data_IF_935792372727
#
_entry.id   IF_935792372727
#
_cell.length_a   1.000
_cell.length_b   1.000
_cell.length_c   1.000
_cell.angle_alpha   90.00
_cell.angle_beta   90.00
_cell.angle_gamma   90.00
#
_symmetry.space_group_name_H-M   'P 1'
#
loop_
_entity.id
_entity.type
_entity.pdbx_description
1 polymer ?
2 non-polymer ?
3 non-polymer ?
4 water ?
#
# COMPACT_ATOMS: atom_id res chain seq x y z
N UNK A 1 27.75 -0.47 4.00
CA UNK A 1 26.87 0.61 3.49
C UNK A 1 25.92 1.06 4.59
N UNK A 2 26.10 2.27 5.11
CA UNK A 2 25.29 2.69 6.26
C UNK A 2 23.81 2.85 5.90
N UNK A 3 23.52 3.23 4.65
CA UNK A 3 22.16 3.30 4.16
C UNK A 3 21.50 1.93 4.24
N UNK A 4 22.21 0.94 3.75
CA UNK A 4 21.70 -0.41 3.81
C UNK A 4 21.58 -0.86 5.25
N UNK A 5 22.53 -0.47 6.09
CA UNK A 5 22.43 -0.77 7.50
C UNK A 5 21.17 -0.17 8.15
N UNK A 6 20.74 1.00 7.70
CA UNK A 6 19.50 1.63 8.21
C UNK A 6 18.27 0.74 7.94
N UNK A 7 18.31 0.00 6.84
CA UNK A 7 17.25 -0.95 6.50
C UNK A 7 17.42 -2.28 7.25
N UNK A 8 18.60 -2.87 7.14
CA UNK A 8 18.85 -4.17 7.78
C UNK A 8 18.52 -4.16 9.28
N UNK A 9 18.82 -3.06 9.96
CA UNK A 9 18.66 -3.04 11.40
C UNK A 9 17.23 -2.79 11.83
N UNK A 10 16.34 -2.60 10.86
CA UNK A 10 14.93 -2.44 11.09
C UNK A 10 14.11 -3.62 10.58
N UNK A 11 14.77 -4.72 10.23
CA UNK A 11 14.06 -5.97 10.04
C UNK A 11 13.96 -6.72 11.35
N UNK A 12 12.75 -7.18 11.64
CA UNK A 12 12.47 -7.90 12.86
C UNK A 12 12.11 -9.35 12.50
N UNK A 13 12.70 -10.31 13.19
CA UNK A 13 12.50 -11.71 12.84
C UNK A 13 11.64 -12.44 13.87
N UNK A 14 10.62 -13.15 13.39
CA UNK A 14 9.69 -13.90 14.24
C UNK A 14 9.71 -15.40 13.89
N UNK A 15 10.35 -16.23 14.71
CA UNK A 15 10.28 -17.66 14.44
C UNK A 15 8.86 -18.22 14.44
N UNK A 16 8.61 -19.22 13.58
CA UNK A 16 7.40 -20.03 13.59
C UNK A 16 6.13 -19.27 13.27
N UNK A 17 6.26 -18.26 12.42
CA UNK A 17 5.11 -17.54 11.88
C UNK A 17 5.29 -17.48 10.36
N UNK A 18 4.28 -17.93 9.60
CA UNK A 18 3.02 -18.37 10.16
C UNK A 18 2.98 -19.85 10.51
N UNK A 19 4.04 -20.60 10.22
CA UNK A 19 4.08 -22.00 10.53
C UNK A 19 5.38 -22.39 11.20
N UNK A 20 5.37 -23.49 11.96
CA UNK A 20 6.60 -23.84 12.68
C UNK A 20 7.74 -24.10 11.70
N UNK A 21 8.93 -23.61 12.04
CA UNK A 21 10.16 -23.92 11.31
C UNK A 21 10.68 -22.79 10.45
N UNK A 22 9.80 -21.88 10.08
CA UNK A 22 10.20 -20.73 9.30
C UNK A 22 10.49 -19.54 10.21
N UNK A 23 11.08 -18.50 9.63
CA UNK A 23 11.31 -17.25 10.31
C UNK A 23 10.70 -16.14 9.45
N UNK A 24 9.76 -15.41 10.03
CA UNK A 24 9.09 -14.32 9.34
C UNK A 24 9.93 -13.07 9.48
N UNK A 25 10.28 -12.44 8.35
CA UNK A 25 11.05 -11.21 8.38
C UNK A 25 10.08 -10.02 8.30
N UNK A 26 9.88 -9.36 9.43
CA UNK A 26 8.86 -8.33 9.57
C UNK A 26 9.47 -7.00 9.12
N UNK A 27 8.92 -6.41 8.05
CA UNK A 27 9.37 -5.11 7.57
C UNK A 27 8.75 -3.91 8.32
N UNK A 28 7.84 -4.17 9.25
CA UNK A 28 7.11 -3.08 9.92
C UNK A 28 8.05 -2.00 10.47
N UNK A 29 9.20 -2.38 11.05
CA UNK A 29 9.99 -1.28 11.61
C UNK A 29 10.66 -0.40 10.54
N UNK A 30 10.85 -0.91 9.34
CA UNK A 30 11.36 -0.10 8.25
C UNK A 30 10.35 1.00 7.92
N UNK A 31 9.07 0.64 7.90
CA UNK A 31 8.02 1.63 7.58
C UNK A 31 7.86 2.65 8.70
N UNK A 32 8.08 2.21 9.94
CA UNK A 32 7.92 3.07 11.11
C UNK A 32 9.02 4.10 11.34
N UNK A 33 10.22 3.83 10.81
CA UNK A 33 11.36 4.73 10.96
C UNK A 33 11.52 5.44 9.62
N UNK A 34 11.17 6.73 9.57
CA UNK A 34 11.18 7.37 8.26
C UNK A 34 12.54 7.36 7.59
N UNK A 35 13.63 7.34 8.37
CA UNK A 35 14.95 7.33 7.77
C UNK A 35 15.24 5.99 7.09
N UNK A 36 14.72 4.92 7.69
CA UNK A 36 14.89 3.58 7.17
C UNK A 36 14.11 3.40 5.88
N UNK A 37 12.87 3.88 5.89
CA UNK A 37 12.04 3.78 4.69
C UNK A 37 12.65 4.58 3.55
N UNK A 38 13.10 5.80 3.84
CA UNK A 38 13.70 6.64 2.82
C UNK A 38 14.94 5.97 2.26
N UNK A 39 15.70 5.31 3.13
CA UNK A 39 16.90 4.63 2.65
C UNK A 39 16.53 3.49 1.72
N UNK A 40 15.54 2.68 2.10
CA UNK A 40 15.14 1.55 1.27
C UNK A 40 14.71 2.02 -0.12
N UNK A 41 13.86 3.05 -0.16
CA UNK A 41 13.38 3.57 -1.45
C UNK A 41 14.57 4.11 -2.26
N UNK A 42 15.46 4.82 -1.58
CA UNK A 42 16.59 5.41 -2.26
C UNK A 42 17.55 4.37 -2.83
N UNK A 43 17.80 3.29 -2.10
CA UNK A 43 18.66 2.22 -2.57
C UNK A 43 18.05 1.53 -3.77
N UNK A 44 16.74 1.29 -3.73
CA UNK A 44 16.07 0.65 -4.86
C UNK A 44 16.12 1.56 -6.09
N UNK A 45 15.82 2.84 -5.89
CA UNK A 45 15.78 3.81 -7.02
C UNK A 45 17.15 3.95 -7.65
N UNK A 46 18.19 4.00 -6.82
CA UNK A 46 19.54 4.17 -7.33
C UNK A 46 19.96 2.93 -8.14
N UNK A 47 19.61 1.75 -7.65
CA UNK A 47 19.89 0.53 -8.41
C UNK A 47 19.18 0.55 -9.76
N UNK A 48 17.92 0.92 -9.77
CA UNK A 48 17.13 0.88 -11.00
C UNK A 48 17.61 1.91 -12.02
N UNK A 49 17.95 3.12 -11.57
CA UNK A 49 18.52 4.10 -12.48
C UNK A 49 19.88 3.68 -13.01
N UNK A 50 20.70 3.05 -12.16
CA UNK A 50 22.02 2.62 -12.58
C UNK A 50 21.93 1.48 -13.58
N UNK A 51 20.84 0.73 -13.54
CA UNK A 51 20.66 -0.46 -14.39
C UNK A 51 19.88 -0.20 -15.67
N UNK A 52 18.91 0.71 -15.60
CA UNK A 52 18.00 0.92 -16.74
C UNK A 52 18.00 2.33 -17.30
N UNK A 53 18.73 3.25 -16.68
CA UNK A 53 18.68 4.63 -17.13
C UNK A 53 17.28 5.17 -17.18
N UNK A 54 16.90 5.74 -18.33
CA UNK A 54 15.56 6.32 -18.46
C UNK A 54 14.53 5.39 -19.11
N UNK A 55 14.81 4.10 -19.16
CA UNK A 55 13.98 3.17 -19.93
C UNK A 55 12.73 2.68 -19.20
N UNK A 56 12.59 2.96 -17.91
CA UNK A 56 11.43 2.44 -17.18
C UNK A 56 10.24 3.36 -17.42
N UNK A 57 9.11 2.78 -17.81
CA UNK A 57 7.90 3.56 -18.00
C UNK A 57 7.06 3.62 -16.73
N UNK A 58 6.90 2.47 -16.07
CA UNK A 58 6.05 2.34 -14.90
C UNK A 58 6.66 1.39 -13.87
N UNK A 59 6.33 1.65 -12.60
CA UNK A 59 6.48 0.67 -11.54
C UNK A 59 5.15 -0.10 -11.39
N UNK A 60 5.20 -1.41 -11.16
CA UNK A 60 4.02 -2.15 -10.78
C UNK A 60 4.19 -2.64 -9.36
N UNK A 61 3.21 -2.31 -8.50
CA UNK A 61 3.27 -2.70 -7.11
C UNK A 61 2.31 -3.85 -6.86
N UNK A 62 2.74 -4.81 -6.05
CA UNK A 62 1.95 -6.03 -5.79
C UNK A 62 1.15 -5.99 -4.47
N UNK A 63 -0.16 -6.14 -4.59
CA UNK A 63 -1.07 -6.25 -3.45
C UNK A 63 -0.62 -7.37 -2.51
N UNK A 64 -0.47 -7.18 -1.18
CA UNK A 64 -0.74 -5.92 -0.50
C UNK A 64 0.55 -5.23 -0.02
N UNK A 65 1.50 -6.00 0.52
CA UNK A 65 2.70 -5.34 1.07
C UNK A 65 3.52 -4.58 0.05
N UNK A 66 3.46 -4.96 -1.22
CA UNK A 66 4.17 -4.24 -2.26
C UNK A 66 3.61 -2.85 -2.49
N UNK A 67 2.34 -2.65 -2.11
CA UNK A 67 1.70 -1.33 -2.20
C UNK A 67 2.41 -0.34 -1.29
N UNK A 68 3.08 -0.83 -0.25
CA UNK A 68 3.79 0.04 0.67
C UNK A 68 5.02 0.67 0.02
N UNK A 69 5.55 0.02 -1.01
CA UNK A 69 6.79 0.49 -1.64
C UNK A 69 6.60 1.03 -3.06
N UNK A 70 5.59 0.54 -3.76
CA UNK A 70 5.39 0.87 -5.18
C UNK A 70 5.27 2.35 -5.46
N UNK A 71 4.29 3.02 -4.82
CA UNK A 71 4.10 4.42 -5.11
C UNK A 71 5.31 5.27 -4.72
N UNK A 72 5.94 5.00 -3.56
CA UNK A 72 7.08 5.82 -3.16
C UNK A 72 8.25 5.65 -4.12
N UNK A 73 8.48 4.41 -4.56
CA UNK A 73 9.56 4.15 -5.50
C UNK A 73 9.27 4.81 -6.84
N UNK A 74 8.03 4.68 -7.30
CA UNK A 74 7.60 5.36 -8.52
C UNK A 74 7.82 6.88 -8.43
N UNK A 75 7.37 7.49 -7.34
CA UNK A 75 7.56 8.90 -7.12
C UNK A 75 9.03 9.30 -7.15
N UNK A 76 9.88 8.51 -6.50
CA UNK A 76 11.31 8.83 -6.49
C UNK A 76 11.91 8.83 -7.88
N UNK A 77 11.36 7.99 -8.76
CA UNK A 77 11.83 7.85 -10.13
C UNK A 77 11.09 8.75 -11.12
N UNK A 78 10.07 9.45 -10.65
CA UNK A 78 9.27 10.32 -11.51
C UNK A 78 8.28 9.59 -12.40
N UNK A 79 7.84 8.43 -11.95
CA UNK A 79 7.02 7.51 -12.72
C UNK A 79 5.67 7.29 -12.05
N UNK A 80 4.71 6.83 -12.82
CA UNK A 80 3.47 6.34 -12.25
C UNK A 80 3.62 4.91 -11.77
N UNK A 81 2.66 4.49 -10.95
CA UNK A 81 2.63 3.14 -10.40
C UNK A 81 1.33 2.45 -10.85
N UNK A 82 1.45 1.27 -11.44
CA UNK A 82 0.29 0.47 -11.75
C UNK A 82 0.08 -0.59 -10.68
N UNK A 83 -1.15 -1.04 -10.53
CA UNK A 83 -1.51 -1.98 -9.48
C UNK A 83 -1.77 -3.37 -10.04
N UNK A 84 -1.24 -4.37 -9.35
CA UNK A 84 -1.63 -5.77 -9.57
C UNK A 84 -2.23 -6.24 -8.26
N UNK A 85 -3.46 -6.71 -8.29
CA UNK A 85 -4.23 -6.98 -7.08
C UNK A 85 -4.54 -8.45 -6.90
N UNK A 86 -4.86 -8.85 -5.67
CA UNK A 86 -5.53 -10.13 -5.47
C UNK A 86 -6.86 -10.12 -6.22
N UNK A 87 -7.19 -11.25 -6.85
CA UNK A 87 -8.38 -11.29 -7.68
C UNK A 87 -9.65 -10.91 -6.92
N UNK A 88 -10.53 -10.18 -7.63
CA UNK A 88 -11.84 -9.82 -7.10
C UNK A 88 -12.01 -8.37 -6.70
N UNK A 89 -10.97 -7.57 -6.85
CA UNK A 89 -10.97 -6.22 -6.29
C UNK A 89 -11.02 -5.11 -7.33
N UNK A 90 -10.67 -5.45 -8.56
CA UNK A 90 -10.52 -4.43 -9.60
C UNK A 90 -11.75 -4.39 -10.48
N UNK A 91 -12.21 -3.17 -10.83
CA UNK A 91 -13.30 -2.97 -11.76
C UNK A 91 -12.83 -3.06 -13.21
N UNK A 92 -13.79 -3.19 -14.13
CA UNK A 92 -13.47 -3.25 -15.56
C UNK A 92 -12.92 -4.58 -16.01
N UNK A 93 -12.64 -4.70 -17.30
CA UNK A 93 -12.11 -5.95 -17.82
C UNK A 93 -10.76 -6.29 -17.21
N UNK A 94 -10.56 -7.55 -16.85
CA UNK A 94 -9.32 -7.99 -16.20
C UNK A 94 -8.80 -9.31 -16.76
N UNK A 95 -7.53 -9.58 -16.46
CA UNK A 95 -6.87 -10.85 -16.67
C UNK A 95 -6.39 -11.30 -15.31
N UNK A 96 -6.29 -12.60 -15.10
CA UNK A 96 -5.83 -13.12 -13.82
C UNK A 96 -4.90 -14.31 -14.02
N UNK A 97 -4.14 -14.61 -12.98
CA UNK A 97 -3.12 -15.64 -13.02
C UNK A 97 -2.99 -16.28 -11.65
N UNK A 98 -3.08 -17.61 -11.63
CA UNK A 98 -3.04 -18.40 -10.42
C UNK A 98 -1.61 -18.74 -10.10
N UNK A 99 -1.39 -19.05 -8.83
CA UNK A 99 -0.09 -19.48 -8.37
C UNK A 99 -0.32 -20.14 -7.02
N UNK A 100 0.67 -20.90 -6.56
CA UNK A 100 0.55 -21.70 -5.35
C UNK A 100 0.94 -20.83 -4.15
N UNK A 101 0.04 -20.70 -3.18
CA UNK A 101 0.33 -19.98 -1.96
C UNK A 101 -0.14 -20.79 -0.76
N UNK A 104 -2.59 -23.81 -0.79
CA UNK A 104 -3.67 -23.78 -1.77
C UNK A 104 -3.34 -22.87 -2.93
N UNK A 105 -4.38 -22.37 -3.58
CA UNK A 105 -4.20 -21.56 -4.78
C UNK A 105 -4.65 -20.14 -4.51
N UNK A 106 -3.98 -19.18 -5.13
CA UNK A 106 -4.40 -17.79 -5.07
C UNK A 106 -4.30 -17.22 -6.47
N UNK A 107 -4.96 -16.08 -6.72
CA UNK A 107 -4.84 -15.43 -8.03
C UNK A 107 -4.55 -13.94 -7.95
N UNK A 108 -3.63 -13.46 -8.79
CA UNK A 108 -3.44 -12.04 -9.00
C UNK A 108 -4.22 -11.61 -10.24
N UNK A 109 -4.48 -10.32 -10.33
CA UNK A 109 -5.33 -9.76 -11.39
C UNK A 109 -4.82 -8.38 -11.79
N UNK A 110 -5.01 -8.03 -13.06
CA UNK A 110 -4.61 -6.74 -13.57
C UNK A 110 -5.69 -6.28 -14.53
N UNK A 111 -5.96 -4.98 -14.57
CA UNK A 111 -6.89 -4.44 -15.59
C UNK A 111 -6.30 -4.59 -16.99
N UNK A 112 -7.14 -4.93 -17.96
CA UNK A 112 -6.66 -5.12 -19.35
C UNK A 112 -6.05 -3.84 -19.91
N UNK A 113 -6.47 -2.67 -19.43
CA UNK A 113 -5.91 -1.40 -19.90
C UNK A 113 -4.85 -0.82 -18.99
N UNK A 114 -4.24 -1.62 -18.12
CA UNK A 114 -3.21 -1.11 -17.21
C UNK A 114 -1.96 -0.61 -17.94
N UNK A 115 -1.58 -1.32 -18.99
CA UNK A 115 -0.43 -0.97 -19.82
C UNK A 115 -0.76 -1.19 -21.28
N UNK A 116 -0.02 -0.49 -22.12
CA UNK A 116 -0.07 -0.68 -23.57
C UNK A 116 1.08 -1.57 -24.01
N UNK A 117 0.90 -2.29 -25.14
CA UNK A 117 1.97 -3.13 -25.63
C UNK A 117 3.30 -2.39 -25.77
N UNK A 118 4.37 -3.02 -25.32
CA UNK A 118 5.70 -2.42 -25.42
C UNK A 118 6.14 -1.61 -24.21
N UNK A 119 5.21 -1.20 -23.36
CA UNK A 119 5.58 -0.38 -22.24
C UNK A 119 6.45 -1.19 -21.29
N UNK A 120 7.42 -0.51 -20.69
CA UNK A 120 8.47 -1.18 -19.90
C UNK A 120 8.25 -0.96 -18.42
N UNK A 121 8.27 -2.04 -17.66
CA UNK A 121 7.81 -2.05 -16.29
C UNK A 121 8.84 -2.68 -15.36
N UNK A 122 8.93 -2.15 -14.15
CA UNK A 122 9.67 -2.82 -13.07
C UNK A 122 8.66 -3.17 -11.99
N UNK A 123 8.70 -4.42 -11.55
CA UNK A 123 7.76 -4.89 -10.54
C UNK A 123 8.44 -4.83 -9.17
N UNK A 124 7.72 -4.31 -8.18
CA UNK A 124 8.25 -4.25 -6.79
C UNK A 124 7.30 -4.95 -5.82
N UNK A 125 7.91 -5.69 -4.91
CA UNK A 125 7.20 -6.33 -3.80
C UNK A 125 8.08 -6.23 -2.57
N UNK A 126 7.52 -6.47 -1.39
CA UNK A 126 8.33 -6.39 -0.21
C UNK A 126 9.31 -7.57 -0.10
N UNK A 127 8.86 -8.76 -0.50
CA UNK A 127 9.55 -10.03 -0.18
C UNK A 127 9.45 -11.00 -1.34
N UNK A 128 10.58 -11.58 -1.73
CA UNK A 128 10.60 -12.69 -2.66
C UNK A 128 10.89 -13.97 -1.88
N UNK A 129 9.97 -14.91 -1.97
CA UNK A 129 10.15 -16.20 -1.27
C UNK A 129 10.20 -17.29 -2.31
N UNK A 130 9.15 -18.08 -2.50
CA UNK A 130 9.15 -19.03 -3.62
C UNK A 130 9.22 -18.38 -5.02
N UNK A 131 8.82 -17.11 -5.13
CA UNK A 131 8.73 -16.44 -6.42
C UNK A 131 7.37 -16.59 -7.12
N UNK A 132 6.44 -17.31 -6.49
CA UNK A 132 5.15 -17.56 -7.09
C UNK A 132 4.38 -16.27 -7.36
N UNK A 133 4.37 -15.35 -6.41
CA UNK A 133 3.62 -14.11 -6.54
C UNK A 133 4.24 -13.26 -7.64
N UNK A 134 5.56 -13.08 -7.58
CA UNK A 134 6.25 -12.28 -8.59
C UNK A 134 6.13 -12.88 -9.99
N UNK A 135 6.18 -14.21 -10.06
CA UNK A 135 6.06 -14.90 -11.33
C UNK A 135 4.66 -14.68 -11.95
N UNK A 136 3.62 -14.74 -11.12
CA UNK A 136 2.29 -14.45 -11.60
C UNK A 136 2.16 -13.01 -12.11
N UNK A 137 2.78 -12.07 -11.44
CA UNK A 137 2.75 -10.70 -11.91
C UNK A 137 3.42 -10.57 -13.28
N UNK A 138 4.57 -11.20 -13.44
CA UNK A 138 5.25 -11.19 -14.74
C UNK A 138 4.39 -11.82 -15.83
N UNK A 139 3.69 -12.90 -15.51
CA UNK A 139 2.81 -13.52 -16.49
C UNK A 139 1.76 -12.53 -16.96
N UNK A 140 1.13 -11.86 -15.99
CA UNK A 140 0.09 -10.90 -16.32
C UNK A 140 0.63 -9.78 -17.20
N UNK A 141 1.77 -9.21 -16.83
CA UNK A 141 2.33 -8.13 -17.60
C UNK A 141 2.71 -8.59 -19.00
N UNK A 142 3.28 -9.78 -19.12
CA UNK A 142 3.56 -10.37 -20.42
C UNK A 142 2.33 -10.57 -21.29
N UNK A 143 1.19 -10.88 -20.66
CA UNK A 143 -0.03 -11.07 -21.41
C UNK A 143 -0.60 -9.76 -21.93
N UNK A 144 -0.19 -8.63 -21.33
CA UNK A 144 -0.47 -7.31 -21.84
C UNK A 144 0.56 -6.84 -22.85
N UNK A 145 1.55 -7.69 -23.14
CA UNK A 145 2.65 -7.38 -24.06
C UNK A 145 3.55 -6.27 -23.53
N UNK A 146 3.55 -6.12 -22.21
CA UNK A 146 4.48 -5.22 -21.54
C UNK A 146 5.83 -5.93 -21.39
N UNK A 147 6.90 -5.15 -21.32
CA UNK A 147 8.22 -5.72 -21.13
C UNK A 147 8.62 -5.54 -19.68
N UNK A 148 8.83 -6.64 -18.98
CA UNK A 148 9.27 -6.59 -17.59
C UNK A 148 10.78 -6.50 -17.56
N UNK A 149 11.30 -5.33 -17.19
CA UNK A 149 12.73 -5.10 -17.20
C UNK A 149 13.43 -5.75 -16.01
N UNK A 150 12.74 -5.80 -14.88
CA UNK A 150 13.34 -6.29 -13.63
C UNK A 150 12.25 -6.43 -12.60
N UNK A 151 12.47 -7.34 -11.66
CA UNK A 151 11.69 -7.39 -10.43
C UNK A 151 12.60 -7.07 -9.25
N UNK A 152 12.09 -6.35 -8.26
CA UNK A 152 12.88 -6.00 -7.07
C UNK A 152 12.08 -6.22 -5.80
N UNK A 153 12.81 -6.45 -4.72
CA UNK A 153 12.19 -6.54 -3.41
C UNK A 153 13.14 -6.03 -2.32
N UNK A 154 12.60 -5.83 -1.12
CA UNK A 154 13.43 -5.49 0.01
C UNK A 154 14.16 -6.73 0.52
N UNK A 155 13.42 -7.82 0.63
CA UNK A 155 13.92 -9.05 1.23
C UNK A 155 13.80 -10.21 0.25
N UNK A 156 14.82 -11.07 0.26
CA UNK A 156 14.86 -12.28 -0.56
C UNK A 156 15.24 -13.45 0.34
N UNK A 157 14.49 -14.55 0.27
CA UNK A 157 14.78 -15.75 1.02
C UNK A 157 15.48 -16.74 0.07
N UNK A 158 16.82 -16.77 0.13
CA UNK A 158 17.58 -17.39 -0.94
C UNK A 158 17.41 -18.89 -1.07
N UNK A 159 17.15 -19.57 0.04
CA UNK A 159 16.99 -21.01 -0.02
C UNK A 159 15.77 -21.45 -0.82
N UNK A 160 14.83 -20.53 -1.10
CA UNK A 160 13.62 -20.90 -1.80
C UNK A 160 13.75 -20.76 -3.32
N UNK A 161 14.89 -20.20 -3.76
CA UNK A 161 15.25 -20.17 -5.17
C UNK A 161 14.25 -19.40 -6.04
N UNK A 162 13.66 -18.36 -5.50
CA UNK A 162 12.74 -17.51 -6.27
C UNK A 162 13.38 -16.83 -7.47
N UNK A 163 14.64 -16.46 -7.34
CA UNK A 163 15.38 -15.77 -8.40
C UNK A 163 15.37 -16.66 -9.64
N UNK A 164 15.67 -17.94 -9.45
CA UNK A 164 15.67 -18.90 -10.56
C UNK A 164 14.29 -19.05 -11.21
N UNK A 165 13.25 -19.03 -10.40
CA UNK A 165 11.89 -19.12 -10.93
C UNK A 165 11.58 -17.98 -11.91
N UNK A 166 12.13 -16.80 -11.65
CA UNK A 166 11.85 -15.63 -12.48
C UNK A 166 12.70 -15.52 -13.74
N UNK A 167 13.91 -16.09 -13.70
CA UNK A 167 14.82 -16.08 -14.86
C UNK A 167 14.02 -16.45 -16.10
N UNK A 168 14.20 -15.72 -17.21
CA UNK A 168 15.32 -14.82 -17.41
C UNK A 168 15.09 -13.36 -17.00
N UNK A 169 13.96 -13.06 -16.36
CA UNK A 169 13.72 -11.71 -15.84
C UNK A 169 14.70 -11.43 -14.69
N UNK A 170 15.47 -10.33 -14.79
CA UNK A 170 16.41 -10.02 -13.71
C UNK A 170 15.71 -9.70 -12.40
N UNK A 171 16.42 -9.97 -11.31
CA UNK A 171 15.91 -9.76 -9.98
C UNK A 171 16.96 -9.12 -9.08
N UNK A 172 16.53 -8.24 -8.20
CA UNK A 172 17.40 -7.57 -7.24
C UNK A 172 16.71 -7.41 -5.90
N UNK A 173 17.43 -7.72 -4.82
CA UNK A 173 16.92 -7.51 -3.47
C UNK A 173 17.92 -6.72 -2.63
N UNK A 174 17.40 -5.92 -1.70
CA UNK A 174 18.28 -5.21 -0.75
C UNK A 174 18.96 -6.15 0.25
N UNK A 175 18.18 -7.08 0.78
CA UNK A 175 18.60 -7.95 1.86
C UNK A 175 18.28 -9.40 1.55
N UNK A 176 19.19 -10.28 1.95
CA UNK A 176 19.02 -11.71 1.73
C UNK A 176 19.12 -12.47 3.06
N UNK A 177 18.21 -13.43 3.24
CA UNK A 177 18.27 -14.38 4.36
C UNK A 177 18.09 -15.76 3.79
N UNK A 178 18.51 -16.79 4.51
CA UNK A 178 18.25 -18.15 4.04
C UNK A 178 16.75 -18.31 3.78
N UNK B 1 -9.43 24.58 -7.10
CA UNK B 1 -7.97 24.36 -6.90
C UNK B 1 -7.34 23.45 -7.96
N UNK B 2 -6.23 23.87 -8.54
CA UNK B 2 -5.64 23.15 -9.67
C UNK B 2 -5.06 21.82 -9.20
N UNK B 3 -4.45 21.82 -8.03
CA UNK B 3 -3.92 20.59 -7.47
C UNK B 3 -5.07 19.60 -7.29
N UNK B 4 -6.20 20.06 -6.77
CA UNK B 4 -7.31 19.16 -6.51
C UNK B 4 -7.84 18.65 -7.82
N UNK B 5 -7.84 19.51 -8.84
CA UNK B 5 -8.32 19.11 -10.15
C UNK B 5 -7.49 17.97 -10.71
N UNK B 6 -6.18 18.01 -10.48
CA UNK B 6 -5.28 16.94 -10.91
C UNK B 6 -5.68 15.58 -10.32
N UNK B 7 -6.25 15.58 -9.11
CA UNK B 7 -6.70 14.36 -8.47
C UNK B 7 -8.09 13.98 -8.97
N UNK B 8 -9.02 14.93 -8.92
CA UNK B 8 -10.41 14.68 -9.32
C UNK B 8 -10.50 14.13 -10.73
N UNK B 9 -9.69 14.67 -11.64
CA UNK B 9 -9.78 14.27 -13.05
C UNK B 9 -9.19 12.86 -13.29
N UNK B 10 -8.61 12.27 -12.26
CA UNK B 10 -8.00 10.94 -12.38
C UNK B 10 -8.73 9.88 -11.58
N UNK B 11 -9.90 10.23 -11.06
CA UNK B 11 -10.79 9.23 -10.52
C UNK B 11 -11.67 8.73 -11.65
N UNK B 12 -11.80 7.42 -11.77
CA UNK B 12 -12.52 6.82 -12.86
C UNK B 12 -13.70 6.06 -12.20
N UNK B 13 -14.92 6.37 -12.61
CA UNK B 13 -16.10 5.84 -11.93
C UNK B 13 -16.75 4.72 -12.72
N UNK B 14 -16.84 3.53 -12.13
CA UNK B 14 -17.40 2.36 -12.77
C UNK B 14 -18.77 2.03 -12.20
N UNK B 15 -19.81 2.10 -13.03
CA UNK B 15 -21.16 1.79 -12.54
C UNK B 15 -21.36 0.30 -12.31
N UNK B 16 -22.20 -0.05 -11.35
CA UNK B 16 -22.59 -1.43 -11.11
C UNK B 16 -21.42 -2.36 -10.77
N UNK B 17 -20.47 -1.83 -10.02
CA UNK B 17 -19.38 -2.63 -9.47
C UNK B 17 -19.22 -2.24 -8.01
N UNK B 18 -19.26 -3.23 -7.11
CA UNK B 18 -19.32 -4.64 -7.47
C UNK B 18 -20.74 -5.20 -7.57
N UNK B 19 -21.75 -4.39 -7.28
CA UNK B 19 -23.14 -4.84 -7.34
C UNK B 19 -23.93 -3.84 -8.18
N UNK B 20 -25.08 -4.26 -8.73
CA UNK B 20 -25.88 -3.30 -9.48
C UNK B 20 -26.26 -2.10 -8.62
N UNK B 21 -26.14 -0.89 -9.17
CA UNK B 21 -26.61 0.32 -8.50
C UNK B 21 -25.52 1.15 -7.86
N UNK B 22 -24.41 0.50 -7.52
CA UNK B 22 -23.28 1.13 -6.85
C UNK B 22 -22.25 1.58 -7.86
N UNK B 23 -21.68 2.75 -7.64
CA UNK B 23 -20.59 3.24 -8.46
C UNK B 23 -19.27 3.11 -7.72
N UNK B 24 -18.31 2.47 -8.37
CA UNK B 24 -16.98 2.26 -7.80
C UNK B 24 -16.07 3.39 -8.23
N UNK B 25 -15.43 4.04 -7.27
CA UNK B 25 -14.53 5.13 -7.56
C UNK B 25 -13.11 4.58 -7.60
N UNK B 26 -12.60 4.41 -8.81
CA UNK B 26 -11.31 3.78 -9.06
C UNK B 26 -10.21 4.85 -8.95
N UNK B 27 -9.27 4.63 -8.05
CA UNK B 27 -8.16 5.57 -7.83
C UNK B 27 -6.92 5.17 -8.63
N UNK B 28 -7.01 4.10 -9.40
CA UNK B 28 -5.86 3.62 -10.15
C UNK B 28 -5.21 4.73 -10.99
N UNK B 29 -6.02 5.53 -11.70
CA UNK B 29 -5.36 6.53 -12.55
C UNK B 29 -4.59 7.62 -11.74
N UNK B 30 -4.96 7.83 -10.48
CA UNK B 30 -4.25 8.78 -9.63
C UNK B 30 -2.85 8.25 -9.38
N UNK B 31 -2.77 6.94 -9.09
CA UNK B 31 -1.48 6.28 -8.90
C UNK B 31 -0.62 6.28 -10.16
N UNK B 32 -1.27 6.17 -11.30
CA UNK B 32 -0.57 5.98 -12.58
C UNK B 32 0.00 7.28 -13.12
N UNK B 33 -0.57 8.40 -12.70
CA UNK B 33 -0.12 9.71 -13.10
C UNK B 33 0.68 10.31 -11.97
N UNK B 34 2.00 10.37 -12.11
CA UNK B 34 2.79 10.82 -10.95
C UNK B 34 2.45 12.21 -10.44
N UNK B 35 2.00 13.11 -11.32
CA UNK B 35 1.62 14.46 -10.91
C UNK B 35 0.34 14.41 -10.07
N UNK B 36 -0.55 13.48 -10.41
CA UNK B 36 -1.80 13.34 -9.66
C UNK B 36 -1.55 12.77 -8.26
N UNK B 37 -0.71 11.76 -8.19
CA UNK B 37 -0.39 11.17 -6.90
C UNK B 37 0.32 12.20 -5.98
N UNK B 38 1.28 12.91 -6.55
CA UNK B 38 2.00 13.94 -5.81
C UNK B 38 1.03 15.00 -5.28
N UNK B 39 0.06 15.39 -6.11
CA UNK B 39 -0.91 16.39 -5.70
C UNK B 39 -1.76 15.88 -4.53
N UNK B 40 -2.22 14.64 -4.62
CA UNK B 40 -3.04 14.05 -3.57
C UNK B 40 -2.28 14.03 -2.23
N UNK B 41 -1.06 13.53 -2.26
CA UNK B 41 -0.26 13.46 -1.05
C UNK B 41 0.00 14.86 -0.50
N UNK B 42 0.32 15.80 -1.40
CA UNK B 42 0.56 17.18 -0.98
C UNK B 42 -0.66 17.82 -0.33
N UNK B 43 -1.83 17.59 -0.89
CA UNK B 43 -3.05 18.15 -0.33
C UNK B 43 -3.39 17.57 1.04
N UNK B 44 -3.21 16.27 1.19
CA UNK B 44 -3.41 15.64 2.50
C UNK B 44 -2.42 16.14 3.51
N UNK B 45 -1.15 16.24 3.12
CA UNK B 45 -0.11 16.69 4.03
C UNK B 45 -0.32 18.14 4.48
N UNK B 46 -0.73 19.00 3.56
CA UNK B 46 -0.98 20.41 3.89
C UNK B 46 -2.15 20.54 4.85
N UNK B 47 -3.21 19.78 4.63
CA UNK B 47 -4.34 19.80 5.55
C UNK B 47 -3.91 19.35 6.94
N UNK B 48 -3.15 18.28 7.01
CA UNK B 48 -2.75 17.74 8.31
C UNK B 48 -1.79 18.65 9.10
N UNK B 49 -0.85 19.25 8.40
CA UNK B 49 0.07 20.20 9.04
C UNK B 49 -0.67 21.46 9.48
N UNK B 50 -1.61 21.92 8.64
CA UNK B 50 -2.37 23.13 8.97
C UNK B 50 -3.30 22.91 10.14
N UNK B 51 -3.71 21.66 10.34
CA UNK B 51 -4.69 21.34 11.36
C UNK B 51 -4.03 20.92 12.70
N UNK B 52 -2.91 20.22 12.61
CA UNK B 52 -2.33 19.57 13.78
C UNK B 52 -0.93 20.05 14.12
N UNK B 53 -0.33 20.87 13.26
CA UNK B 53 1.01 21.38 13.55
C UNK B 53 1.96 20.23 13.78
N UNK B 54 2.67 20.26 14.90
CA UNK B 54 3.63 19.20 15.20
C UNK B 54 3.07 18.07 16.06
N UNK B 55 1.77 18.02 16.22
CA UNK B 55 1.17 17.05 17.13
C UNK B 55 1.16 15.61 16.64
N UNK B 56 1.28 15.39 15.33
CA UNK B 56 1.18 14.04 14.82
C UNK B 56 2.47 13.28 15.10
N UNK B 57 2.37 12.07 15.63
CA UNK B 57 3.56 11.25 15.84
C UNK B 57 3.76 10.25 14.70
N UNK B 58 2.67 9.67 14.22
CA UNK B 58 2.69 8.60 13.20
C UNK B 58 1.47 8.70 12.32
N UNK B 59 1.64 8.24 11.08
CA UNK B 59 0.53 7.89 10.21
C UNK B 59 0.25 6.39 10.36
N UNK B 60 -1.02 5.99 10.34
CA UNK B 60 -1.39 4.58 10.27
C UNK B 60 -2.08 4.35 8.97
N UNK B 61 -1.58 3.41 8.17
CA UNK B 61 -2.21 3.11 6.89
C UNK B 61 -2.99 1.82 6.96
N UNK B 62 -4.13 1.78 6.30
CA UNK B 62 -5.04 0.62 6.36
C UNK B 62 -4.91 -0.33 5.18
N UNK B 63 -4.66 -1.59 5.48
CA UNK B 63 -4.59 -2.67 4.49
C UNK B 63 -5.91 -2.74 3.72
N UNK B 64 -5.94 -2.74 2.39
CA UNK B 64 -4.77 -2.79 1.52
C UNK B 64 -4.58 -1.47 0.76
N UNK B 65 -5.65 -0.87 0.23
CA UNK B 65 -5.47 0.33 -0.59
C UNK B 65 -4.90 1.53 0.21
N UNK B 66 -5.11 1.54 1.51
CA UNK B 66 -4.54 2.59 2.34
C UNK B 66 -3.02 2.53 2.38
N UNK B 67 -2.47 1.35 2.14
CA UNK B 67 -1.02 1.17 2.05
C UNK B 67 -0.43 1.96 0.90
N UNK B 68 -1.23 2.28 -0.12
CA UNK B 68 -0.75 3.06 -1.25
C UNK B 68 -0.44 4.48 -0.86
N UNK B 69 -1.11 4.95 0.18
CA UNK B 69 -0.99 6.36 0.56
C UNK B 69 -0.24 6.59 1.86
N UNK B 70 -0.31 5.62 2.77
CA UNK B 70 0.28 5.84 4.12
C UNK B 70 1.76 6.21 4.12
N UNK B 71 2.60 5.39 3.48
CA UNK B 71 4.02 5.68 3.52
C UNK B 71 4.40 6.98 2.85
N UNK B 72 3.81 7.30 1.70
CA UNK B 72 4.13 8.56 1.05
C UNK B 72 3.68 9.76 1.87
N UNK B 73 2.52 9.64 2.49
CA UNK B 73 2.03 10.72 3.34
C UNK B 73 2.93 10.93 4.55
N UNK B 74 3.28 9.82 5.20
CA UNK B 74 4.20 9.87 6.31
C UNK B 74 5.52 10.52 5.92
N UNK B 75 6.08 10.07 4.81
CA UNK B 75 7.33 10.63 4.34
C UNK B 75 7.25 12.14 4.10
N UNK B 76 6.16 12.58 3.48
CA UNK B 76 5.97 14.00 3.23
C UNK B 76 5.94 14.81 4.54
N UNK B 77 5.42 14.20 5.61
CA UNK B 77 5.34 14.87 6.94
C UNK B 77 6.57 14.64 7.84
N UNK B 78 7.52 13.84 7.35
CA UNK B 78 8.70 13.46 8.08
C UNK B 78 8.44 12.48 9.21
N UNK B 79 7.41 11.65 9.03
CA UNK B 79 6.96 10.71 10.06
C UNK B 79 7.07 9.27 9.58
N UNK B 80 7.11 8.34 10.52
CA UNK B 80 6.88 6.94 10.21
C UNK B 80 5.43 6.58 9.99
N UNK B 81 5.24 5.38 9.44
CA UNK B 81 3.94 4.81 9.16
C UNK B 81 3.82 3.46 9.85
N UNK B 82 2.74 3.29 10.59
CA UNK B 82 2.39 2.01 11.18
C UNK B 82 1.30 1.36 10.39
N UNK B 83 1.18 0.05 10.52
CA UNK B 83 0.27 -0.73 9.71
C UNK B 83 -0.85 -1.30 10.53
N UNK B 84 -2.05 -1.22 9.96
CA UNK B 84 -3.19 -1.95 10.45
C UNK B 84 -3.61 -2.90 9.35
N UNK B 85 -3.67 -4.17 9.66
CA UNK B 85 -3.80 -5.19 8.61
C UNK B 85 -5.07 -5.99 8.74
N UNK B 86 -5.48 -6.64 7.65
CA UNK B 86 -6.51 -7.66 7.76
C UNK B 86 -5.99 -8.78 8.65
N UNK B 87 -6.87 -9.38 9.45
CA UNK B 87 -6.41 -10.33 10.47
C UNK B 87 -5.72 -11.54 9.86
N UNK B 88 -4.67 -12.01 10.54
CA UNK B 88 -3.94 -13.20 10.12
C UNK B 88 -2.60 -12.94 9.47
N UNK B 89 -2.25 -11.67 9.26
CA UNK B 89 -1.09 -11.31 8.46
C UNK B 89 0.11 -10.81 9.25
N UNK B 90 -0.09 -10.43 10.50
CA UNK B 90 0.98 -9.84 11.30
C UNK B 90 1.53 -10.82 12.32
N UNK B 91 2.86 -10.89 12.46
CA UNK B 91 3.50 -11.74 13.47
C UNK B 91 3.50 -11.10 14.84
N UNK B 92 3.69 -11.91 15.88
CA UNK B 92 3.84 -11.40 17.23
C UNK B 92 2.49 -11.15 17.91
N UNK B 93 2.52 -10.53 19.09
CA UNK B 93 1.28 -10.27 19.82
C UNK B 93 0.47 -9.20 19.12
N UNK B 94 -0.83 -9.43 19.00
CA UNK B 94 -1.72 -8.51 18.28
C UNK B 94 -3.01 -8.29 19.04
N UNK B 95 -3.72 -7.24 18.63
CA UNK B 95 -5.12 -7.05 18.98
C UNK B 95 -5.90 -7.03 17.68
N UNK B 96 -7.17 -7.44 17.73
CA UNK B 96 -8.01 -7.42 16.56
C UNK B 96 -9.40 -6.92 16.89
N UNK B 97 -10.11 -6.51 15.84
CA UNK B 97 -11.42 -5.88 15.96
C UNK B 97 -12.26 -6.24 14.75
N UNK B 98 -13.48 -6.71 15.00
CA UNK B 98 -14.40 -7.02 13.92
C UNK B 98 -15.05 -5.75 13.40
N UNK B 99 -15.59 -5.86 12.21
CA UNK B 99 -16.44 -4.82 11.68
C UNK B 99 -17.26 -5.47 10.59
N UNK B 100 -18.35 -4.84 10.18
CA UNK B 100 -19.20 -5.40 9.13
C UNK B 100 -18.61 -4.96 7.79
N UNK B 101 -18.44 -5.90 6.87
CA UNK B 101 -17.99 -5.58 5.53
C UNK B 101 -18.88 -6.33 4.57
N UNK B 102 -19.50 -5.59 3.66
CA UNK B 102 -20.48 -6.16 2.75
C UNK B 102 -21.54 -6.92 3.53
N UNK B 103 -21.67 -8.23 3.30
CA UNK B 103 -22.77 -9.01 3.91
C UNK B 103 -22.36 -9.74 5.19
N UNK B 104 -21.08 -9.65 5.52
CA UNK B 104 -20.54 -10.45 6.60
C UNK B 104 -19.63 -9.66 7.51
N UNK B 105 -18.68 -10.36 8.10
CA UNK B 105 -17.80 -9.76 9.09
C UNK B 105 -16.35 -9.93 8.67
N UNK B 106 -15.53 -8.92 8.94
CA UNK B 106 -14.10 -9.03 8.70
C UNK B 106 -13.40 -8.62 9.98
N UNK B 107 -12.09 -8.82 10.07
CA UNK B 107 -11.37 -8.29 11.22
C UNK B 107 -10.10 -7.57 10.79
N UNK B 108 -9.82 -6.45 11.46
CA UNK B 108 -8.52 -5.78 11.37
C UNK B 108 -7.68 -6.15 12.58
N UNK B 109 -6.37 -5.93 12.47
CA UNK B 109 -5.40 -6.36 13.47
C UNK B 109 -4.24 -5.37 13.52
N UNK B 110 -3.65 -5.20 14.71
CA UNK B 110 -2.49 -4.34 14.87
C UNK B 110 -1.54 -5.02 15.85
N UNK B 111 -0.24 -4.88 15.60
CA UNK B 111 0.75 -5.36 16.56
C UNK B 111 0.63 -4.59 17.88
N UNK B 112 0.76 -5.27 19.00
CA UNK B 112 0.58 -4.58 20.28
C UNK B 112 1.64 -3.51 20.51
N UNK B 113 2.82 -3.69 19.93
CA UNK B 113 3.85 -2.65 20.07
C UNK B 113 3.92 -1.62 18.93
N UNK B 114 2.87 -1.55 18.12
CA UNK B 114 2.83 -0.59 17.05
C UNK B 114 2.92 0.86 17.55
N UNK B 115 2.23 1.14 18.65
CA UNK B 115 2.30 2.44 19.28
C UNK B 115 2.39 2.26 20.78
N UNK B 116 2.90 3.30 21.44
CA UNK B 116 2.98 3.41 22.89
C UNK B 116 1.84 4.27 23.40
N UNK B 117 1.42 4.05 24.66
CA UNK B 117 0.39 4.92 25.19
C UNK B 117 0.78 6.39 25.10
N UNK B 118 -0.17 7.21 24.65
CA UNK B 118 0.00 8.66 24.53
C UNK B 118 0.45 9.14 23.17
N UNK B 119 0.85 8.24 22.29
CA UNK B 119 1.27 8.66 20.96
C UNK B 119 0.04 9.02 20.12
N UNK B 120 0.23 9.98 19.23
CA UNK B 120 -0.84 10.61 18.47
C UNK B 120 -0.73 10.20 17.01
N UNK B 121 -1.84 9.76 16.45
CA UNK B 121 -1.84 9.12 15.14
C UNK B 121 -2.90 9.77 14.25
N UNK B 122 -2.63 9.78 12.95
CA UNK B 122 -3.64 10.07 11.93
C UNK B 122 -3.76 8.83 11.04
N UNK B 123 -5.00 8.40 10.84
CA UNK B 123 -5.27 7.21 10.02
C UNK B 123 -5.56 7.65 8.60
N UNK B 124 -4.97 6.97 7.64
CA UNK B 124 -5.26 7.22 6.23
C UNK B 124 -5.75 5.97 5.51
N UNK B 125 -6.77 6.16 4.69
CA UNK B 125 -7.26 5.08 3.81
C UNK B 125 -7.59 5.74 2.47
N UNK B 126 -7.81 4.94 1.43
CA UNK B 126 -8.17 5.50 0.14
C UNK B 126 -9.60 6.05 0.12
N UNK B 127 -10.52 5.37 0.78
CA UNK B 127 -11.90 5.72 0.63
C UNK B 127 -12.70 5.38 1.86
N UNK B 128 -13.55 6.33 2.25
CA UNK B 128 -14.51 6.17 3.35
C UNK B 128 -15.89 5.95 2.74
N UNK B 129 -16.46 4.81 3.05
CA UNK B 129 -17.81 4.45 2.61
C UNK B 129 -18.72 4.38 3.83
N UNK B 130 -19.03 3.18 4.33
CA UNK B 130 -19.84 3.09 5.56
C UNK B 130 -19.11 3.53 6.81
N UNK B 131 -17.78 3.54 6.78
CA UNK B 131 -16.98 3.91 7.93
C UNK B 131 -16.57 2.74 8.80
N UNK B 132 -17.02 1.53 8.47
CA UNK B 132 -16.74 0.36 9.27
C UNK B 132 -15.26 0.09 9.43
N UNK B 133 -14.54 0.16 8.31
CA UNK B 133 -13.12 -0.11 8.32
C UNK B 133 -12.36 0.89 9.18
N UNK B 134 -12.60 2.18 8.95
CA UNK B 134 -11.93 3.23 9.69
C UNK B 134 -12.30 3.19 11.18
N UNK B 135 -13.55 2.88 11.46
CA UNK B 135 -13.99 2.76 12.84
C UNK B 135 -13.25 1.64 13.57
N UNK B 136 -13.09 0.48 12.93
CA UNK B 136 -12.29 -0.60 13.52
C UNK B 136 -10.85 -0.18 13.75
N UNK B 137 -10.29 0.61 12.84
CA UNK B 137 -8.91 1.08 13.01
C UNK B 137 -8.81 1.96 14.25
N UNK B 138 -9.78 2.86 14.41
CA UNK B 138 -9.78 3.75 15.57
C UNK B 138 -9.92 2.96 16.87
N UNK B 139 -10.75 1.92 16.87
CA UNK B 139 -10.94 1.09 18.06
C UNK B 139 -9.60 0.48 18.47
N UNK B 140 -8.90 -0.11 17.50
CA UNK B 140 -7.62 -0.72 17.78
C UNK B 140 -6.63 0.28 18.34
N UNK B 141 -6.53 1.44 17.70
CA UNK B 141 -5.59 2.45 18.15
C UNK B 141 -5.92 2.94 19.56
N UNK B 142 -7.21 3.09 19.86
CA UNK B 142 -7.66 3.45 21.21
C UNK B 142 -7.25 2.41 22.23
N UNK B 143 -7.30 1.13 21.86
CA UNK B 143 -6.95 0.06 22.79
C UNK B 143 -5.45 0.01 23.10
N UNK B 144 -4.63 0.59 22.24
CA UNK B 144 -3.20 0.79 22.52
C UNK B 144 -2.98 2.07 23.32
N UNK B 145 -4.06 2.74 23.67
CA UNK B 145 -4.00 4.04 24.36
C UNK B 145 -3.31 5.12 23.50
N UNK B 146 -3.40 4.94 22.19
CA UNK B 146 -3.02 5.98 21.26
C UNK B 146 -4.17 6.97 21.07
N UNK B 147 -3.86 8.19 20.71
CA UNK B 147 -4.84 9.21 20.45
C UNK B 147 -5.00 9.37 18.94
N UNK B 148 -6.21 9.14 18.43
CA UNK B 148 -6.46 9.34 17.01
C UNK B 148 -6.86 10.78 16.76
N UNK B 149 -5.97 11.55 16.13
CA UNK B 149 -6.20 12.97 15.91
C UNK B 149 -7.21 13.22 14.81
N UNK B 150 -7.20 12.35 13.80
CA UNK B 150 -8.00 12.58 12.60
C UNK B 150 -7.90 11.32 11.74
N UNK B 151 -8.96 11.05 10.97
CA UNK B 151 -8.91 10.07 9.88
C UNK B 151 -9.07 10.81 8.57
N UNK B 152 -8.34 10.38 7.56
CA UNK B 152 -8.41 11.04 6.26
C UNK B 152 -8.48 10.04 5.12
N UNK B 153 -9.08 10.49 4.00
CA UNK B 153 -9.16 9.64 2.80
C UNK B 153 -9.10 10.49 1.54
N UNK B 154 -8.85 9.85 0.40
CA UNK B 154 -8.95 10.54 -0.85
C UNK B 154 -10.43 10.76 -1.22
N UNK B 155 -11.24 9.74 -1.03
CA UNK B 155 -12.63 9.74 -1.46
C UNK B 155 -13.55 9.46 -0.29
N UNK B 156 -14.68 10.15 -0.28
CA UNK B 156 -15.74 9.96 0.71
C UNK B 156 -17.10 9.83 -0.01
N UNK B 157 -17.88 8.82 0.36
CA UNK B 157 -19.18 8.60 -0.23
C UNK B 157 -20.22 9.12 0.77
N UNK B 158 -20.64 10.36 0.55
CA UNK B 158 -21.33 11.09 1.64
C UNK B 158 -22.69 10.55 1.98
N UNK B 159 -23.36 9.87 1.04
CA UNK B 159 -24.69 9.37 1.34
C UNK B 159 -24.65 8.19 2.32
N UNK B 160 -23.47 7.62 2.56
CA UNK B 160 -23.35 6.50 3.49
C UNK B 160 -23.07 6.95 4.92
N UNK B 161 -22.86 8.24 5.12
CA UNK B 161 -22.73 8.82 6.45
C UNK B 161 -21.64 8.16 7.29
N UNK B 162 -20.53 7.80 6.65
CA UNK B 162 -19.37 7.32 7.39
C UNK B 162 -18.74 8.32 8.36
N UNK B 163 -18.76 9.60 8.02
CA UNK B 163 -18.22 10.66 8.89
C UNK B 163 -18.91 10.62 10.27
N UNK B 164 -20.21 10.39 10.26
CA UNK B 164 -21.00 10.35 11.50
C UNK B 164 -20.64 9.13 12.32
N UNK B 165 -20.33 8.03 11.65
CA UNK B 165 -19.90 6.83 12.35
C UNK B 165 -18.60 7.06 13.14
N UNK B 166 -17.73 7.89 12.59
CA UNK B 166 -16.43 8.15 13.22
C UNK B 166 -16.48 9.18 14.33
N UNK B 167 -17.46 10.09 14.28
CA UNK B 167 -17.61 11.12 15.31
C UNK B 167 -17.49 10.47 16.69
N UNK B 168 -16.72 11.06 17.60
CA UNK B 168 -16.22 12.44 17.49
C UNK B 168 -14.80 12.59 16.91
N UNK B 169 -14.23 11.53 16.37
CA UNK B 169 -12.95 11.62 15.69
C UNK B 169 -13.14 12.43 14.42
N UNK B 170 -12.35 13.48 14.24
CA UNK B 170 -12.45 14.30 13.03
C UNK B 170 -12.12 13.51 11.74
N UNK B 171 -12.75 13.91 10.65
CA UNK B 171 -12.55 13.30 9.34
C UNK B 171 -12.41 14.34 8.25
N UNK B 172 -11.56 14.04 7.28
CA UNK B 172 -11.33 14.90 6.12
C UNK B 172 -11.10 14.04 4.88
N UNK B 173 -11.74 14.43 3.79
CA UNK B 173 -11.52 13.78 2.51
C UNK B 173 -11.20 14.83 1.44
N UNK B 174 -10.43 14.43 0.43
CA UNK B 174 -10.15 15.33 -0.67
C UNK B 174 -11.38 15.51 -1.56
N UNK B 175 -12.09 14.41 -1.80
CA UNK B 175 -13.17 14.40 -2.77
C UNK B 175 -14.40 13.72 -2.21
N UNK B 176 -15.55 14.26 -2.57
CA UNK B 176 -16.84 13.76 -2.07
C UNK B 176 -17.75 13.37 -3.23
N UNK B 177 -18.36 12.20 -3.12
CA UNK B 177 -19.40 11.79 -4.07
C UNK B 177 -20.62 11.32 -3.29
N UNK B 178 -21.82 11.49 -3.84
CA UNK B 178 -22.98 10.84 -3.21
C UNK B 178 -22.61 9.40 -2.79
X LIG C 1 2.31 -9.83 -0.77
X LIG D 1 3.70 -12.24 0.77
X LIG D 1 4.67 -11.14 0.38
X LIG D 1 4.90 -11.43 -1.09
X LIG D 1 4.72 -12.95 -1.20
X LIG D 1 6.05 -13.67 -1.41
X LIG D 1 2.39 -11.85 0.35
X LIG D 1 4.10 -9.84 0.57
X LIG D 1 3.90 -10.78 -1.91
X LIG D 1 4.12 -13.39 0.04
X LIG D 1 5.86 -15.10 -1.37
X LIG D 1 6.20 -15.99 -2.66
X LIG D 1 7.46 -15.45 -3.27
X LIG D 1 5.01 -15.84 -3.61
X LIG D 1 6.38 -17.37 -2.08
X LIG D 1 1.06 -12.52 0.94
X LIG D 1 0.44 -13.33 -0.17
X LIG D 1 1.42 -13.24 2.19
X LIG D 1 0.05 -11.29 1.13
X LIG D 1 0.22 -9.78 1.66
X LIG D 1 0.94 -9.05 0.54
X LIG D 1 -1.21 -9.35 1.80
X LIG D 1 0.98 -9.84 2.97
X LIG E 1 -9.38 -1.07 2.09
X LIG F 1 -12.25 -0.75 0.84
X LIG F 1 -11.49 0.56 0.94
X LIG F 1 -11.66 0.94 2.40
X LIG F 1 -13.01 0.33 2.78
X LIG F 1 -14.08 1.40 2.91
X LIG F 1 -11.42 -1.80 1.36
X LIG F 1 -10.12 0.42 0.57
X LIG F 1 -10.63 0.35 3.22
X LIG F 1 -13.36 -0.58 1.72
X LIG F 1 -15.36 0.80 3.16
X LIG F 1 -16.15 1.08 4.52
X LIG F 1 -15.96 2.56 4.84
X LIG F 1 -15.55 0.19 5.60
X LIG F 1 -17.59 0.76 4.21
X LIG F 1 -11.71 -3.35 1.06
X LIG F 1 -12.60 -3.40 -0.15
X LIG F 1 -12.16 -4.00 2.34
X LIG F 1 -10.27 -3.96 0.75
X LIG F 1 -8.96 -3.46 -0.04
X LIG F 1 -9.40 -3.00 -1.42
X LIG F 1 -8.10 -4.68 -0.05
X LIG F 1 -8.41 -2.32 0.82
#
# INVERSE_FOLDING_TARGET
>A
DSELQLVEQRIRSFPDFPTPGVVFRDISPVLKDPASFRAAIGLLARHLKATHGGRIDYIAGLDSRGFLFGPSLAQELGLGCVLIRKRGKLPGPTLWASYSLEFGKAELEIQKDALEPGQRVVVVDDLLATGGTMNAACELLGRLQAEVLECVSLVELTSLKGREKLAPVPFFSLLQYE
>B
DSELQLVEQRIRSFPDFPTPGVVFRDISPVLKDPASFRAAIGLLARHLKATHGGRIDYIAGLDSRGFLFGPSLAQELGLGCVLIRKRGKLPGPTLWASYSLEFGKAELEIQKDALEPGQRVVVVDDLLATGGTMNAACELLGRLQAEVLECVSLVELTSLKGREKLAPVPFFSLLQYE
>C hetero
1 MG MG
>D hetero
1 PRP C1 C2 C3 C4 C5 O1 O2 O3 O4 O5 P O1P O2P O3P PA O1A O2A O3A PB O1B O2B O3B
>E hetero
1 MG MG
>F hetero
1 PRP C1 C2 C3 C4 C5 O1 O2 O3 O4 O5 P O1P O2P O3P PA O1A O2A O3A PB O1B O2B O3B
#
